data_IF_352239095892
#
_entry.id   IF_352239095892
#
_cell.length_a   1.000
_cell.length_b   1.000
_cell.length_c   1.000
_cell.angle_alpha   90.00
_cell.angle_beta   90.00
_cell.angle_gamma   90.00
#
_symmetry.space_group_name_H-M   'P 1'
#
loop_
_entity.id
_entity.type
_entity.pdbx_description
1 polymer ?
#
# COMPACT_ATOMS: atom_id res chain seq x y z
N UNK A 1 -7.91 -34.80 1.69
CA UNK A 1 -7.30 -34.72 1.53
C UNK A 1 -6.61 -33.55 2.35
N UNK A 2 -6.71 -32.73 3.68
CA UNK A 2 -5.86 -31.93 3.85
C UNK A 2 -4.13 -31.69 3.68
N UNK A 3 -4.09 -30.79 2.40
CA UNK A 3 -2.65 -30.89 2.27
C UNK A 3 -1.95 -30.38 3.38
N UNK A 4 -0.91 -30.10 3.67
CA UNK A 4 0.13 -29.61 4.30
C UNK A 4 1.27 -28.71 3.72
N UNK A 5 1.49 -27.54 3.54
CA UNK A 5 2.22 -26.56 3.31
C UNK A 5 3.45 -26.43 3.78
N UNK A 6 4.73 -27.26 2.76
CA UNK A 6 6.17 -27.27 2.58
C UNK A 6 6.32 -26.26 1.85
N UNK A 7 7.63 -25.33 2.56
CA UNK A 7 8.31 -24.40 1.66
C UNK A 7 9.66 -25.09 1.37
N UNK A 8 9.65 -24.98 0.23
CA UNK A 8 11.07 -25.64 -0.75
C UNK A 8 11.70 -24.51 -1.36
N UNK A 9 12.89 -24.23 -0.97
CA UNK A 9 13.40 -22.91 -1.91
C UNK A 9 14.13 -23.79 -3.20
N UNK A 10 14.11 -23.14 -4.37
CA UNK A 10 14.80 -23.81 -5.41
C UNK A 10 15.58 -22.24 -6.34
N UNK A 11 16.33 -23.11 -7.69
CA UNK A 11 17.04 -22.03 -8.17
C UNK A 11 16.41 -22.35 -9.90
N UNK A 12 15.61 -21.31 -10.54
CA UNK A 12 15.12 -22.11 -11.46
C UNK A 12 15.99 -21.93 -12.98
N UNK A 13 16.04 -22.67 -14.38
CA UNK A 13 16.89 -23.34 -15.38
C UNK A 13 17.16 -21.55 -15.76
N UNK A 14 16.57 -20.77 -14.89
CA UNK A 14 17.29 -19.29 -15.56
C UNK A 14 17.94 -18.56 -14.64
N UNK A 15 18.19 -19.14 -13.23
CA UNK A 15 19.11 -18.32 -12.23
C UNK A 15 18.05 -17.67 -11.15
N UNK A 16 17.03 -17.36 -11.43
CA UNK A 16 16.46 -16.92 -10.52
C UNK A 16 15.69 -17.76 -9.25
N UNK A 17 15.27 -17.03 -8.42
CA UNK A 17 14.28 -17.34 -6.85
C UNK A 17 13.02 -18.28 -7.58
N UNK A 18 13.29 -19.42 -7.01
CA UNK A 18 11.98 -20.41 -7.21
C UNK A 18 11.25 -20.60 -5.79
N UNK A 19 9.84 -20.70 -5.20
CA UNK A 19 9.62 -21.29 -4.24
C UNK A 19 8.30 -21.98 -4.24
N UNK A 20 8.20 -23.19 -3.70
CA UNK A 20 7.24 -23.71 -3.61
C UNK A 20 6.38 -24.41 -2.49
N UNK A 21 5.01 -24.44 -2.11
CA UNK A 21 4.71 -24.78 -1.36
C UNK A 21 4.19 -26.60 -1.07
N UNK A 22 3.85 -27.14 -2.71
CA UNK A 22 3.60 -28.37 -2.47
C UNK A 22 2.03 -28.61 -2.55
N UNK A 23 1.40 -27.32 -3.36
CA UNK A 23 0.03 -27.62 -4.56
C UNK A 23 -0.12 -26.95 -5.41
N UNK A 24 -0.39 -27.09 -6.41
CA UNK A 24 -0.44 -27.18 -7.39
C UNK A 24 -0.73 -25.36 -7.91
N UNK A 25 -2.28 -24.91 -7.48
CA UNK A 25 -2.79 -23.88 -7.33
C UNK A 25 -2.02 -22.65 -6.62
N UNK A 26 -1.35 -23.43 -5.32
CA UNK A 26 -0.32 -22.06 -4.66
C UNK A 26 0.90 -21.79 -5.63
N UNK A 27 1.22 -22.96 -5.85
CA UNK A 27 2.79 -23.10 -6.36
C UNK A 27 2.82 -22.31 -7.93
N UNK A 28 1.69 -22.14 -8.99
CA UNK A 28 1.47 -21.62 -9.76
C UNK A 28 1.13 -20.58 -9.60
N UNK A 29 0.79 -20.05 -8.49
CA UNK A 29 0.85 -18.57 -8.15
C UNK A 29 2.01 -18.01 -7.51
N UNK A 30 2.67 -18.81 -6.90
CA UNK A 30 4.28 -18.54 -6.23
C UNK A 30 4.92 -18.01 -7.95
N UNK A 31 5.07 -19.17 -8.91
CA UNK A 31 5.36 -18.88 -9.88
C UNK A 31 5.35 -17.20 -10.69
N UNK A 32 3.68 -17.08 -10.82
CA UNK A 32 3.42 -16.29 -11.14
C UNK A 32 3.80 -14.41 -10.45
N UNK A 33 3.76 -14.64 -8.96
CA UNK A 33 4.90 -13.16 -8.10
C UNK A 33 6.11 -13.76 -8.62
N UNK A 34 7.16 -14.95 -9.06
CA UNK A 34 8.32 -15.04 -9.07
C UNK A 34 8.79 -14.12 -10.47
N UNK A 35 7.91 -13.93 -10.99
CA UNK A 35 8.27 -13.18 -12.40
C UNK A 35 8.01 -11.93 -12.76
N UNK A 36 7.31 -11.42 -11.30
CA UNK A 36 7.06 -9.89 -11.33
C UNK A 36 7.64 -9.43 -10.63
N UNK A 37 8.55 -9.83 -9.42
CA UNK A 37 9.18 -9.78 -8.35
C UNK A 37 9.57 -10.20 -8.20
N UNK A 38 10.79 -8.94 -6.75
CA UNK A 38 12.43 -9.69 -6.23
C UNK A 38 11.88 -10.75 -5.44
N UNK A 39 13.02 -11.37 -5.35
CA UNK A 39 13.21 -12.96 -4.77
C UNK A 39 12.68 -12.60 -3.11
N UNK A 40 13.25 -11.09 -2.46
CA UNK A 40 12.71 -11.38 -1.11
C UNK A 40 11.58 -11.51 -0.77
N UNK A 41 10.70 -10.47 -2.23
CA UNK A 41 9.06 -10.20 -2.14
C UNK A 41 8.73 -12.15 -2.46
N UNK A 42 9.21 -12.76 -3.39
CA UNK A 42 8.60 -14.10 -3.46
C UNK A 42 8.44 -15.04 -2.09
N UNK A 43 9.83 -15.11 -1.48
CA UNK A 43 9.92 -15.50 -0.13
C UNK A 43 9.00 -15.04 1.34
N UNK A 44 8.55 -14.02 1.33
CA UNK A 44 7.94 -13.27 2.15
C UNK A 44 6.42 -13.72 1.82
N UNK A 45 6.07 -14.07 0.44
CA UNK A 45 4.72 -14.26 -0.27
C UNK A 45 4.65 -15.64 0.30
N UNK A 46 5.55 -16.39 0.14
CA UNK A 46 5.74 -18.08 0.21
C UNK A 46 5.41 -18.24 1.79
N UNK A 47 6.28 -17.63 2.43
CA UNK A 47 6.60 -17.95 4.35
C UNK A 47 4.80 -17.70 5.10
N UNK A 48 4.01 -15.94 4.21
CA UNK A 48 2.96 -15.76 4.43
C UNK A 48 1.57 -16.67 3.99
N UNK A 49 2.08 -17.38 2.73
CA UNK A 49 1.32 -18.20 2.67
C UNK A 49 1.16 -19.96 3.05
N UNK A 50 2.38 -20.15 3.07
CA UNK A 50 2.92 -21.31 4.38
C UNK A 50 2.04 -21.43 5.67
N UNK A 51 2.34 -19.94 6.13
CA UNK A 51 1.66 -19.87 7.51
C UNK A 51 0.18 -19.55 7.71
N UNK A 52 -0.45 -18.79 6.54
CA UNK A 52 -1.85 -19.37 6.48
C UNK A 52 -2.55 -20.56 6.29
N UNK A 53 -2.18 -21.16 5.56
CA UNK A 53 -2.55 -22.75 5.26
C UNK A 53 -2.53 -23.48 6.30
N UNK A 54 -0.99 -23.63 7.23
CA UNK A 54 -0.89 -24.23 8.33
C UNK A 54 -1.61 -24.14 9.30
N UNK A 55 -2.63 -22.56 9.18
CA UNK A 55 -3.73 -22.16 10.39
C UNK A 55 -5.21 -22.83 9.82
N UNK A 56 -5.29 -22.82 8.82
CA UNK A 56 -6.72 -23.01 8.11
C UNK A 56 -6.94 -24.43 7.53
N UNK A 57 -5.60 -25.02 7.30
CA UNK A 57 -5.85 -26.40 7.12
C UNK A 57 -6.78 -26.67 6.27
N UNK A 58 -6.84 -26.02 4.72
CA UNK A 58 -8.09 -26.04 3.88
C UNK A 58 -7.51 -26.45 2.71
N UNK A 59 -8.13 -26.57 1.64
CA UNK A 59 -7.90 -26.53 0.35
C UNK A 59 -8.45 -25.19 -0.18
N UNK A 60 -7.17 -24.33 -1.17
CA UNK A 60 -7.42 -23.23 -1.17
C UNK A 60 -8.99 -22.99 -2.04
N UNK A 61 -9.24 -23.81 -3.08
CA UNK A 61 -10.70 -23.85 -2.99
C UNK A 61 -11.74 -23.77 -2.30
N UNK A 62 -11.53 -23.89 -1.03
CA UNK A 62 -12.75 -23.98 0.40
C UNK A 62 -12.36 -23.12 1.50
N UNK A 63 -11.70 -22.28 0.92
CA UNK A 63 -11.36 -21.09 1.96
C UNK A 63 -12.54 -20.17 2.19
N UNK A 64 -13.17 -19.81 2.93
CA UNK A 64 -13.93 -18.74 3.10
C UNK A 64 -13.68 -17.18 3.64
N UNK A 65 -14.27 -16.15 4.07
CA UNK A 65 -13.94 -15.33 4.51
C UNK A 65 -14.16 -15.11 6.55
N UNK A 66 -14.45 -16.53 6.62
CA UNK A 66 -14.82 -17.02 7.83
C UNK A 66 -13.18 -17.50 8.42
N UNK A 67 -12.46 -17.78 7.99
CA UNK A 67 -11.41 -18.44 7.46
C UNK A 67 -10.45 -17.66 7.69
N UNK A 68 -10.06 -16.16 7.24
CA UNK A 68 -9.88 -15.12 6.82
C UNK A 68 -9.85 -14.61 8.43
N UNK A 69 -10.99 -14.23 9.09
CA UNK A 69 -11.17 -13.86 10.66
C UNK A 69 -10.59 -15.00 11.55
N UNK A 70 -10.97 -16.08 11.55
CA UNK A 70 -10.20 -17.18 12.29
C UNK A 70 -8.56 -16.91 12.23
N UNK A 71 -7.99 -16.57 10.99
CA UNK A 71 -6.34 -17.04 11.02
C UNK A 71 -5.86 -15.34 11.45
N UNK A 72 -6.63 -14.12 11.53
CA UNK A 72 -6.55 -13.03 12.09
C UNK A 72 -6.24 -12.94 13.24
N UNK A 73 -7.53 -13.79 14.37
CA UNK A 73 -7.37 -14.11 15.51
C UNK A 73 -6.31 -15.25 15.64
N UNK A 74 -6.29 -15.83 15.43
CA UNK A 74 -4.98 -16.97 15.49
C UNK A 74 -3.64 -16.30 15.68
N UNK A 75 -3.21 -15.24 14.83
CA UNK A 75 -2.14 -14.79 14.87
C UNK A 75 -2.01 -13.65 15.88
N UNK A 76 -3.29 -12.99 16.36
CA UNK A 76 -3.38 -12.01 17.43
C UNK A 76 -2.54 -12.59 18.87
N UNK A 77 -3.31 -13.97 19.31
CA UNK A 77 -2.57 -14.79 20.15
C UNK A 77 -1.06 -14.82 20.24
N UNK A 78 -0.67 -15.12 21.81
CA UNK A 78 0.88 -14.50 21.82
C UNK A 78 0.88 -16.27 21.72
N UNK A 79 2.24 -16.27 21.28
CA UNK A 79 2.88 -17.70 20.62
C UNK A 79 3.75 -18.01 21.09
N UNK A 80 4.70 -17.46 22.38
CA UNK A 80 5.45 -18.01 23.66
C UNK A 80 4.84 -17.73 25.20
N UNK A 81 3.68 -18.26 25.53
CA UNK A 81 3.14 -18.18 26.79
C UNK A 81 2.80 -16.68 27.01
N UNK A 82 2.30 -16.63 28.46
CA UNK A 82 2.05 -15.35 28.75
C UNK A 82 3.36 -14.23 29.62
N UNK A 83 4.16 -14.50 28.73
CA UNK A 83 5.02 -13.64 29.57
C UNK A 83 5.90 -13.02 28.26
N UNK A 84 5.55 -13.33 26.91
CA UNK A 84 6.24 -12.35 25.44
C UNK A 84 5.74 -11.24 25.40
N UNK A 85 5.99 -10.37 25.71
CA UNK A 85 4.71 -9.05 25.14
C UNK A 85 5.93 -8.04 24.66
N UNK A 86 5.31 -7.42 23.22
CA UNK A 86 5.71 -6.56 22.20
C UNK A 86 6.25 -5.43 23.18
N UNK A 87 7.87 -5.34 23.26
CA UNK A 87 8.62 -4.13 23.89
C UNK A 87 7.91 -2.56 23.01
N UNK A 88 7.26 -2.64 21.77
CA UNK A 88 7.22 -1.56 21.65
C UNK A 88 6.02 -0.46 21.68
N UNK A 89 4.78 -2.01 22.14
CA UNK A 89 3.66 -1.31 21.81
C UNK A 89 2.67 -2.26 23.16
N UNK A 90 3.26 -3.11 23.94
CA UNK A 90 2.72 -3.48 25.33
C UNK A 90 1.49 -4.54 24.72
N UNK A 91 1.35 -5.20 23.21
CA UNK A 91 0.25 -5.89 23.16
C UNK A 91 0.97 -7.36 23.01
N UNK A 92 0.47 -8.30 23.33
CA UNK A 92 0.07 -9.51 22.94
C UNK A 92 0.34 -9.97 21.65
N UNK A 93 1.08 -11.00 20.88
CA UNK A 93 0.99 -11.17 19.43
C UNK A 93 1.68 -10.42 18.45
N UNK A 94 1.36 -11.20 17.20
CA UNK A 94 2.24 -10.56 16.12
C UNK A 94 1.73 -8.72 15.86
N UNK A 95 2.67 -8.07 14.79
CA UNK A 95 2.45 -6.57 14.92
C UNK A 95 1.36 -6.41 13.87
N UNK A 96 0.32 -5.19 13.96
CA UNK A 96 -0.28 -5.23 13.02
C UNK A 96 0.34 -5.23 11.42
N UNK A 97 1.78 -4.56 11.81
CA UNK A 97 2.49 -4.47 10.29
C UNK A 97 2.38 -5.57 9.93
N UNK A 98 2.60 -7.09 10.59
CA UNK A 98 3.03 -8.21 9.99
C UNK A 98 1.70 -8.89 10.04
N UNK A 99 0.37 -8.55 10.40
CA UNK A 99 -0.65 -9.33 10.35
C UNK A 99 -1.30 -8.96 8.55
N UNK A 100 -1.19 -7.34 8.18
CA UNK A 100 -1.53 -6.64 7.25
C UNK A 100 -0.61 -7.06 5.64
N UNK A 101 0.81 -7.52 5.89
CA UNK A 101 1.88 -8.16 4.95
C UNK A 101 0.56 -9.54 4.73
N UNK A 102 0.83 -10.20 5.91
CA UNK A 102 0.29 -11.61 5.30
C UNK A 102 -1.21 -11.51 4.83
N UNK A 103 -1.83 -10.74 4.95
CA UNK A 103 -3.31 -10.58 4.58
C UNK A 103 -3.13 -10.30 2.59
N UNK A 104 -2.24 -9.12 2.79
CA UNK A 104 -1.72 -8.87 1.40
C UNK A 104 -1.67 -9.87 0.43
N UNK A 105 -0.50 -10.65 0.96
CA UNK A 105 0.18 -12.11 0.05
C UNK A 105 -1.40 -13.13 0.06
N UNK A 106 -2.26 -13.42 1.03
CA UNK A 106 -3.36 -14.00 0.91
C UNK A 106 -4.60 -13.53 -0.43
N UNK A 107 -4.31 -11.72 0.34
CA UNK A 107 -5.67 -11.41 -1.05
C UNK A 107 -4.94 -11.42 -2.29
N UNK A 108 -3.79 -11.63 -2.82
CA UNK A 108 -3.13 -11.29 -4.04
C UNK A 108 -3.28 -13.20 -4.43
N UNK A 109 -3.12 -14.23 -3.74
CA UNK A 109 -3.44 -15.61 -4.11
C UNK A 109 -4.57 -15.43 -4.76
N UNK A 110 -6.28 -15.20 -3.66
CA UNK A 110 -7.21 -15.30 -4.34
C UNK A 110 -7.56 -14.48 -5.10
N UNK A 111 -6.72 -13.25 -5.86
CA UNK A 111 -7.18 -12.28 -6.94
C UNK A 111 -6.71 -13.21 -7.82
N UNK A 112 -5.78 -14.09 -7.88
CA UNK A 112 -5.01 -14.96 -9.02
C UNK A 112 -5.64 -15.56 -9.24
N UNK A 113 -6.23 -16.67 -8.33
CA UNK A 113 -7.21 -17.70 -8.26
C UNK A 113 -9.20 -17.11 -9.11
N UNK A 114 -9.24 -15.86 -8.72
CA UNK A 114 -10.37 -15.37 -9.38
C UNK A 114 -10.14 -14.66 -10.83
N UNK A 115 -9.07 -14.76 -11.38
CA UNK A 115 -8.85 -14.37 -13.05
C UNK A 115 -8.11 -15.64 -13.66
N UNK A 116 -8.07 -16.67 -12.95
CA UNK A 116 -8.63 -18.18 -13.74
C UNK A 116 -9.54 -18.57 -13.88
N UNK A 117 -9.74 -18.31 -15.18
CA UNK A 117 -10.96 -18.48 -15.58
C UNK A 117 -11.44 -20.46 -15.64
N UNK A 118 -10.83 -21.15 -14.88
CA UNK A 118 -10.73 -22.39 -14.93
C UNK A 118 -11.47 -22.84 -13.23
N UNK A 119 -11.48 -21.94 -12.61
CA UNK A 119 -11.79 -22.31 -11.22
C UNK A 119 -13.08 -21.65 -10.64
N UNK A 120 -14.13 -22.02 -10.46
CA UNK A 120 -15.97 -21.32 -10.15
C UNK A 120 -15.36 -20.62 -8.49
N UNK A 121 -14.04 -19.57 -8.44
CA UNK A 121 -14.03 -18.86 -7.56
C UNK A 121 -14.42 -17.82 -7.63
N UNK A 122 -15.82 -16.86 -7.39
CA UNK A 122 -16.26 -15.64 -7.96
C UNK A 122 -15.69 -14.48 -6.56
N UNK A 123 -15.13 -14.63 -5.65
CA UNK A 123 -15.12 -13.79 -4.86
C UNK A 123 -13.87 -13.78 -4.11
N UNK A 124 -13.01 -13.05 -3.38
CA UNK A 124 -11.88 -13.16 -3.03
C UNK A 124 -12.54 -12.90 -1.26
N UNK A 125 -12.09 -14.26 -0.50
CA UNK A 125 -12.20 -14.54 0.88
C UNK A 125 -11.98 -13.42 1.91
N UNK A 126 -10.70 -12.61 1.56
CA UNK A 126 -9.90 -11.10 2.15
C UNK A 126 -11.09 -10.56 1.93
N UNK A 127 -12.02 -10.28 3.10
CA UNK A 127 -12.58 -8.58 2.40
C UNK A 127 -11.56 -7.43 2.02
N UNK A 128 -12.19 -6.12 1.45
CA UNK A 128 -11.51 -5.06 1.13
C UNK A 128 -11.66 -4.61 1.96
N UNK A 129 -10.29 -4.43 2.48
CA UNK A 129 -10.36 -2.99 3.49
C UNK A 129 -9.10 -3.78 4.49
N UNK A 130 -8.92 -5.27 4.84
CA UNK A 130 -8.10 -6.07 5.90
C UNK A 130 -7.07 -6.06 5.26
N UNK A 131 -6.67 -6.60 4.00
CA UNK A 131 -5.23 -6.67 3.30
C UNK A 131 -4.64 -5.62 2.61
N UNK A 132 -5.68 -4.63 2.27
CA UNK A 132 -5.02 -3.10 1.86
C UNK A 132 -5.56 -2.48 2.36
N UNK A 133 -4.83 -1.07 2.48
CA UNK A 133 -5.68 0.40 2.77
C UNK A 133 -7.01 0.69 1.29
N UNK A 134 -7.75 0.73 1.98
CA UNK A 134 -9.00 1.06 1.41
C UNK A 134 -8.34 1.78 -0.57
N UNK A 135 -8.34 0.90 -1.36
CA UNK A 135 -8.84 1.69 -2.42
C UNK A 135 -9.87 1.30 -2.61
N UNK A 136 -10.91 2.24 -2.56
CA UNK A 136 -12.06 2.49 -3.26
C UNK A 136 -12.86 1.59 -4.06
N UNK A 137 -13.63 0.82 -3.66
CA UNK A 137 -14.57 -0.32 -4.52
C UNK A 137 -14.38 0.19 -6.01
N UNK A 138 -14.06 -0.96 -6.65
CA UNK A 138 -14.29 -1.27 -8.32
C UNK A 138 -15.85 -2.10 -8.15
N UNK A 139 -16.79 -1.19 -7.99
CA UNK A 139 -17.71 -1.49 -8.89
C UNK A 139 -17.27 -0.86 -10.05
N UNK A 140 -17.37 -1.78 -11.76
CA UNK A 140 -16.74 -1.39 -12.49
C UNK A 140 -17.35 -0.04 -12.63
N UNK A 141 -16.12 1.29 -13.11
CA UNK A 141 -16.57 2.54 -13.53
C UNK A 141 -17.53 2.20 -14.22
N UNK A 142 -18.41 3.18 -13.82
CA UNK A 142 -20.01 3.04 -15.17
C UNK A 142 -19.23 3.53 -17.05
N UNK A 143 -19.27 3.16 -18.07
CA UNK A 143 -18.81 3.50 -19.26
C UNK A 143 -18.72 5.08 -19.12
N UNK A 144 -17.51 4.80 -19.87
CA UNK A 144 -16.93 6.67 -19.74
C UNK A 144 -18.44 7.26 -20.16
N UNK A 145 -18.93 8.28 -19.98
CA UNK A 145 -20.55 9.30 -20.13
C UNK A 145 -19.51 9.72 -21.53
N UNK A 146 -21.05 9.65 -22.83
CA UNK A 146 -20.53 10.66 -24.28
C UNK A 146 -19.93 11.96 -23.42
N UNK A 147 -18.80 12.66 -23.94
CA UNK A 147 -18.04 13.38 -23.40
C UNK A 147 -18.45 14.45 -24.82
N UNK A 148 -19.27 15.79 -24.69
CA UNK A 148 -19.42 16.33 -25.62
C UNK A 148 -18.53 17.90 -25.35
N UNK A 149 -17.23 17.56 -24.60
CA UNK A 149 -16.75 18.49 -23.93
C UNK A 149 -15.28 18.04 -23.36
N UNK A 150 -14.22 19.38 -23.56
CA UNK A 150 -12.94 19.38 -23.32
C UNK A 150 -11.96 19.12 -22.20
N UNK A 151 -13.24 18.40 -21.34
CA UNK A 151 -13.05 18.73 -19.61
C UNK A 151 -12.55 17.11 -19.32
N UNK A 152 -11.55 17.53 -18.24
CA UNK A 152 -10.44 15.93 -17.94
C UNK A 152 -11.48 15.28 -16.63
N UNK A 153 -12.27 16.33 -15.77
CA UNK A 153 -13.09 15.65 -14.60
C UNK A 153 -14.24 15.51 -15.16
N UNK A 154 -14.97 14.77 -15.17
CA UNK A 154 -16.34 14.88 -15.35
C UNK A 154 -17.22 14.01 -13.97
N UNK A 155 -18.64 14.28 -13.84
CA UNK A 155 -19.51 13.67 -12.90
C UNK A 155 -20.36 11.51 -13.64
N UNK A 156 -19.38 10.75 -12.58
CA UNK A 156 -19.03 9.68 -12.84
C UNK A 156 -20.81 8.86 -12.68
N UNK A 157 -21.76 9.19 -11.85
CA UNK A 157 -22.65 8.53 -10.96
C UNK A 157 -23.61 9.73 -10.42
N UNK A 158 -25.19 9.27 -10.54
CA UNK A 158 -26.01 10.31 -10.49
C UNK A 158 -26.64 10.81 -11.59
N UNK A 159 -27.28 11.97 -11.09
CA UNK A 159 -28.45 12.68 -11.87
C UNK A 159 -27.45 13.93 -13.15
N UNK A 160 -26.30 14.45 -12.46
CA UNK A 160 -25.71 15.27 -13.29
C UNK A 160 -24.68 14.40 -13.88
N UNK A 161 -24.36 13.11 -14.20
CA UNK A 161 -23.31 12.35 -15.18
C UNK A 161 -23.05 12.86 -16.27
N UNK A 162 -21.75 13.03 -16.68
CA UNK A 162 -21.50 13.21 -17.99
C UNK A 162 -20.97 14.95 -17.69
N UNK A 163 -21.75 15.35 -16.97
CA UNK A 163 -21.37 16.85 -17.04
C UNK A 163 -20.00 17.07 -15.87
N UNK A 164 -19.24 18.33 -16.42
CA UNK A 164 -17.79 18.73 -15.75
C UNK A 164 -18.09 18.77 -14.02
N UNK A 165 -16.89 18.24 -13.48
CA UNK A 165 -16.81 18.18 -12.26
C UNK A 165 -17.14 19.54 -11.16
N UNK A 166 -17.91 20.58 -10.53
CA UNK A 166 -17.98 21.26 -9.45
C UNK A 166 -17.40 21.40 -8.97
N UNK A 167 -16.92 22.43 -7.90
CA UNK A 167 -16.15 22.71 -6.62
C UNK A 167 -17.46 22.20 -5.72
N UNK A 168 -18.79 22.42 -5.72
CA UNK A 168 -19.54 22.05 -4.23
C UNK A 168 -18.85 20.14 -4.50
N UNK A 169 -18.78 19.53 -5.87
CA UNK A 169 -18.91 18.37 -5.91
C UNK A 169 -17.84 17.35 -5.55
N UNK A 170 -16.56 18.61 -5.12
CA UNK A 170 -15.54 18.18 -4.75
C UNK A 170 -15.56 18.28 -3.30
N UNK A 171 -16.12 19.06 -2.74
CA UNK A 171 -16.58 19.61 -1.37
C UNK A 171 -17.48 17.96 -0.92
N UNK A 172 -18.48 17.13 -1.71
CA UNK A 172 -18.85 16.24 -1.45
C UNK A 172 -18.28 15.15 -1.16
N UNK A 173 -16.86 14.51 -2.16
CA UNK A 173 -15.79 13.84 -2.25
C UNK A 173 -15.24 14.09 -0.87
N UNK A 174 -14.91 15.36 -0.83
CA UNK A 174 -13.77 15.55 0.67
C UNK A 174 -14.82 15.37 1.97
N UNK A 175 -15.74 15.40 2.25
CA UNK A 175 -16.94 15.07 3.41
C UNK A 175 -16.95 13.21 3.44
N UNK A 176 -16.98 13.01 2.17
CA UNK A 176 -17.39 11.53 1.64
C UNK A 176 -15.69 10.73 2.43
N UNK A 177 -14.93 11.12 2.26
CA UNK A 177 -13.42 11.15 2.72
C UNK A 177 -13.00 11.41 4.46
N UNK A 178 -13.39 12.53 4.23
CA UNK A 178 -13.53 12.98 5.84
C UNK A 178 -14.12 11.71 6.54
N UNK A 179 -15.91 11.29 6.66
CA UNK A 179 -16.36 10.44 7.50
C UNK A 179 -15.42 8.91 7.82
N UNK A 180 -14.93 9.02 5.89
CA UNK A 180 -14.13 7.62 6.12
C UNK A 180 -12.63 7.35 6.74
N UNK A 181 -12.13 8.51 6.89
CA UNK A 181 -10.66 8.79 7.32
C UNK A 181 -11.42 9.22 8.97
N UNK A 182 -12.04 9.25 9.67
CA UNK A 182 -11.92 10.22 10.93
C UNK A 182 -11.23 11.25 10.68
N UNK A 183 -11.15 12.30 10.11
CA UNK A 183 -9.91 13.45 9.69
C UNK A 183 -11.00 14.31 9.47
N UNK A 184 -11.67 15.27 10.40
CA UNK A 184 -12.91 16.21 10.40
C UNK A 184 -12.40 17.53 9.80
N UNK A 185 -11.15 17.66 9.77
CA UNK A 185 -10.46 19.08 9.08
C UNK A 185 -10.23 19.11 7.96
N UNK A 186 -9.92 17.80 7.09
CA UNK A 186 -8.95 17.43 6.15
C UNK A 186 -9.99 18.36 4.81
N UNK A 187 -9.02 19.45 4.27
CA UNK A 187 -9.09 20.11 2.95
C UNK A 187 -8.41 19.91 2.13
N UNK A 188 -9.10 20.59 0.88
CA UNK A 188 -7.88 20.44 -0.85
C UNK A 188 -6.90 21.51 -0.06
N UNK A 189 -6.59 22.79 0.63
CA UNK A 189 -5.41 23.08 1.12
C UNK A 189 -4.67 22.08 1.86
N UNK A 190 -4.79 21.41 2.60
CA UNK A 190 -4.11 21.04 4.01
C UNK A 190 -3.49 19.86 3.18
N UNK A 191 -4.69 18.82 1.82
CA UNK A 191 -3.72 17.98 0.98
C UNK A 191 -2.53 18.43 -0.12
N UNK A 192 -2.38 19.98 0.11
CA UNK A 192 -2.06 20.56 -0.75
C UNK A 192 -0.56 20.65 0.08
N UNK A 193 -1.00 21.52 1.28
CA UNK A 193 0.45 21.64 2.19
C UNK A 193 1.44 20.35 2.12
N UNK A 194 0.68 19.09 2.25
CA UNK A 194 1.03 17.67 2.81
C UNK A 194 2.47 17.65 1.99
N UNK A 195 1.44 17.76 0.41
CA UNK A 195 2.34 17.31 -0.71
C UNK A 195 3.77 18.35 -1.17
N UNK A 196 2.82 19.67 -0.86
CA UNK A 196 4.52 20.54 -1.01
C UNK A 196 5.70 20.30 -0.04
N UNK A 197 4.90 20.14 1.26
CA UNK A 197 6.14 19.89 2.21
C UNK A 197 6.56 18.52 2.31
N UNK A 198 6.68 17.44 2.11
CA UNK A 198 6.80 16.27 0.89
C UNK A 198 7.92 16.00 0.18
N UNK A 199 7.32 17.16 -1.29
CA UNK A 199 8.33 17.63 -1.80
C UNK A 199 9.61 18.35 -1.68
N UNK A 200 9.09 19.40 -0.45
CA UNK A 200 10.40 20.37 -0.16
C UNK A 200 11.25 18.96 0.83
N UNK A 201 10.85 18.26 1.82
CA UNK A 201 11.26 17.59 2.50
C UNK A 201 12.03 16.38 1.81
N UNK A 202 11.62 15.94 0.64
CA UNK A 202 12.73 15.01 -0.55
C UNK A 202 13.39 15.91 -1.18
N UNK A 203 14.05 17.30 -0.78
CA UNK A 203 15.04 17.88 -1.40
C UNK A 203 14.54 18.72 -2.50
N UNK A 204 13.64 19.18 -2.91
CA UNK A 204 13.13 20.00 -3.90
C UNK A 204 13.12 21.37 -3.65
N UNK A 205 13.75 22.35 -4.68
CA UNK A 205 14.21 23.89 -4.07
C UNK A 205 12.92 24.42 -4.14
N UNK A 206 13.28 25.78 -3.41
CA UNK A 206 11.79 26.39 -2.62
C UNK A 206 11.36 27.08 -4.02
N UNK A 207 12.00 26.73 -5.21
CA UNK A 207 11.44 27.98 -6.30
C UNK A 207 10.83 27.04 -7.20
N UNK A 208 11.52 25.60 -6.90
CA UNK A 208 10.40 24.36 -7.62
C UNK A 208 9.11 24.11 -6.92
N UNK A 209 8.94 24.06 -5.69
CA UNK A 209 8.21 24.19 -4.72
C UNK A 209 6.65 25.46 -5.00
N UNK A 210 7.43 26.51 -5.20
CA UNK A 210 6.88 27.66 -5.50
C UNK A 210 5.90 27.39 -7.37
N UNK A 211 6.45 27.29 -8.16
CA UNK A 211 6.37 27.29 -9.41
C UNK A 211 5.61 25.80 -9.41
N UNK A 212 5.39 24.97 -8.49
CA UNK A 212 4.74 23.75 -8.63
C UNK A 212 3.27 24.11 -7.71
N UNK A 213 3.22 24.99 -6.76
CA UNK A 213 3.01 25.80 -6.21
C UNK A 213 1.75 26.53 -7.44
N UNK A 214 2.21 27.40 -8.10
CA UNK A 214 2.05 28.27 -9.09
C UNK A 214 1.76 29.67 -8.15
N UNK A 215 2.30 30.13 -7.14
CA UNK A 215 2.50 31.07 -6.23
C UNK A 215 3.49 32.14 -6.62
N UNK A 216 1.88 33.40 -7.10
CA UNK A 216 2.68 34.92 -7.88
C UNK A 216 3.97 35.18 -6.59
N UNK A 217 4.36 35.12 -5.23
CA UNK A 217 4.96 35.79 -4.37
C UNK A 217 5.74 34.32 -3.61
N UNK A 218 6.95 34.69 -3.39
CA UNK A 218 7.67 33.20 -3.29
C UNK A 218 7.26 33.26 -1.02
N UNK A 219 6.33 34.45 -0.37
CA UNK A 219 6.27 34.60 0.92
C UNK A 219 5.35 33.77 1.34
N UNK A 220 4.21 33.30 0.43
CA UNK A 220 3.14 31.92 0.43
C UNK A 220 3.91 30.61 0.36
N UNK A 221 5.43 30.53 0.09
CA UNK A 221 5.71 29.53 0.02
C UNK A 221 6.95 29.32 0.73
N UNK A 222 7.62 30.52 1.87
CA UNK A 222 8.01 30.70 2.87
C UNK A 222 7.93 29.78 3.94
N UNK A 223 6.30 29.36 4.43
CA UNK A 223 6.03 28.51 5.29
C UNK A 223 6.61 27.10 5.19
N UNK A 224 7.20 26.30 3.51
CA UNK A 224 8.00 25.65 4.05
C UNK A 224 9.16 24.97 3.99
N UNK A 225 10.18 26.39 4.25
CA UNK A 225 11.25 26.71 4.41
C UNK A 225 11.56 26.09 5.77
N UNK A 226 10.86 25.83 6.88
CA UNK A 226 11.11 25.65 8.28
C UNK A 226 11.38 24.03 8.22
N UNK A 227 10.90 23.50 7.33
CA UNK A 227 10.38 21.97 6.96
C UNK A 227 11.68 21.09 7.10
N UNK A 228 12.81 21.77 6.35
CA UNK A 228 14.11 21.08 5.51
C UNK A 228 15.18 21.04 6.41
N UNK A 229 14.83 21.26 7.98
CA UNK A 229 16.22 21.49 8.91
C UNK A 229 17.41 20.70 9.18
N UNK A 230 16.74 19.37 8.93
CA UNK A 230 18.21 18.22 8.90
C UNK A 230 18.74 18.72 7.58
N UNK A 231 18.24 18.77 6.52
CA UNK A 231 18.79 19.05 5.26
C UNK A 231 19.57 20.01 4.99
N UNK A 232 18.95 21.32 5.56
CA UNK A 232 19.80 22.56 5.76
C UNK A 232 21.01 22.56 6.32
N UNK A 233 21.00 22.28 7.42
CA UNK A 233 22.12 21.75 8.39
C UNK A 233 23.27 20.45 7.24
N UNK A 234 22.50 19.54 6.88
CA UNK A 234 24.12 19.21 6.08
C UNK A 234 24.92 20.13 5.46
N UNK A 235 23.51 20.44 4.67
CA UNK A 235 24.22 21.28 3.04
C UNK A 235 25.00 22.35 3.38
N UNK A 236 25.16 23.01 4.83
CA UNK A 236 25.88 23.47 5.83
C UNK A 236 26.98 23.32 5.92
N UNK A 237 27.10 22.34 6.50
CA UNK A 237 28.15 22.02 7.42
C UNK A 237 29.07 20.84 6.04
N UNK A 238 28.59 20.61 5.04
CA UNK A 238 29.40 20.30 3.62
C UNK A 238 30.21 21.31 3.00
N UNK A 239 29.11 21.98 2.81
CA UNK A 239 29.84 23.84 1.74
C UNK A 239 30.61 24.71 2.70
N UNK A 240 30.50 24.52 4.47
CA UNK A 240 31.78 24.94 5.36
C UNK A 240 32.63 24.27 5.32
N UNK A 241 32.81 22.95 5.42
CA UNK A 241 34.47 21.73 4.90
C UNK A 241 34.75 22.01 3.94
N UNK A 242 34.31 22.31 2.38
CA UNK A 242 34.58 22.69 1.31
C UNK A 242 35.20 23.74 1.63
N UNK A 243 35.11 25.39 1.76
CA UNK A 243 35.74 26.19 2.12
C UNK A 243 36.97 26.00 3.14
N UNK A 244 36.77 25.30 4.18
CA UNK A 244 37.80 25.17 5.34
C UNK A 244 38.63 24.12 4.53
N UNK A 245 38.69 23.30 3.81
CA UNK A 245 39.68 22.36 2.85
C UNK A 245 40.57 23.21 1.92
N UNK A 246 39.52 24.05 1.41
CA UNK A 246 40.51 25.09 0.26
C UNK A 246 41.47 26.05 0.96
N UNK A 247 41.41 26.23 2.14
CA UNK A 247 41.94 27.25 3.25
C UNK A 247 43.83 26.43 3.87
N UNK A 248 43.10 25.18 3.83
CA UNK A 248 44.12 24.34 4.51
C UNK A 248 45.19 23.92 3.40
N UNK A 249 44.68 23.78 2.26
CA UNK A 249 46.09 23.53 1.16
C UNK A 249 46.81 25.02 0.77
N UNK A 250 46.54 25.99 1.02
CA UNK A 250 47.43 27.15 0.71
C UNK A 250 48.32 27.73 2.05
#
# INVERSE_FOLDING_TARGET
>A
MAWQPQLVRRVDAAGNAAASLGHVLVDDYLEFVAARCRPNTLLATAYDLKVFFSVVSKEPTDVVTADIFAFITAQKKPRRGPRVVRLEDGEAGLSARTIKRRLASISGLFGYLMTRDDLAIDRNPVPTGLANRRRSGNRGAPPRPPVDQDRVFVVLRGPTRGRPFSADGLDEILDGVRKRTGLPRLTCHQLRHTCLTRLREAGMALEAVQAQAGHRSIESTRIYIHLANSWLVEQYLQASAAIDADRTES
#
